data_IF_811424787630
#
_entry.id   IF_811424787630
#
_cell.length_a   1.000
_cell.length_b   1.000
_cell.length_c   1.000
_cell.angle_alpha   90.00
_cell.angle_beta   90.00
_cell.angle_gamma   90.00
#
_symmetry.space_group_name_H-M   'P 1'
#
loop_
_entity.id
_entity.type
_entity.pdbx_description
1 polymer ?
#
# COMPACT_ATOMS: atom_id res chain seq x y z
N UNK A 1 -8.60 8.09 3.42
CA UNK A 1 -9.07 7.80 2.72
C UNK A 1 -9.56 8.54 1.37
N UNK A 2 -8.93 8.46 0.58
CA UNK A 2 -9.55 9.10 -0.60
C UNK A 2 -10.18 7.61 -1.80
N UNK A 3 -11.13 8.11 -2.31
CA UNK A 3 -11.60 7.21 -3.53
C UNK A 3 -11.47 7.57 -4.92
N UNK A 4 -11.12 6.03 -5.18
CA UNK A 4 -10.70 6.59 -6.89
C UNK A 4 -11.67 5.77 -7.53
N UNK A 5 -12.54 6.22 -8.49
CA UNK A 5 -13.18 5.44 -9.87
C UNK A 5 -12.03 5.40 -10.88
N UNK A 6 -11.53 3.94 -11.57
CA UNK A 6 -11.03 3.67 -12.23
C UNK A 6 -11.37 2.56 -13.15
N UNK A 7 -11.31 2.36 -14.12
CA UNK A 7 -11.66 2.05 -15.35
C UNK A 7 -10.45 1.30 -16.28
N UNK A 8 -10.26 -0.11 -16.44
CA UNK A 8 -9.10 -0.56 -16.91
C UNK A 8 -9.71 -0.41 -18.31
N UNK A 9 -8.20 0.29 -19.19
CA UNK A 9 -8.52 0.27 -20.68
C UNK A 9 -8.25 -0.75 -21.34
N UNK A 10 -7.45 -2.10 -20.93
CA UNK A 10 -6.96 -3.38 -21.56
C UNK A 10 -7.04 -4.38 -20.64
N UNK A 11 -6.88 -5.62 -20.89
CA UNK A 11 -6.93 -6.60 -19.62
C UNK A 11 -8.42 -7.60 -19.99
N UNK A 12 -8.58 -8.43 -18.95
CA UNK A 12 -9.57 -9.11 -18.82
C UNK A 12 -11.03 -8.21 -18.72
N UNK A 13 -10.84 -7.13 -17.61
CA UNK A 13 -11.65 -6.45 -16.62
C UNK A 13 -12.15 -5.04 -17.89
N UNK A 14 -11.46 -4.95 -18.73
CA UNK A 14 -11.78 -3.87 -19.71
C UNK A 14 -12.99 -3.17 -19.71
N UNK A 15 -12.81 -2.02 -19.38
CA UNK A 15 -14.39 -1.16 -19.45
C UNK A 15 -15.25 -1.30 -18.24
N UNK A 16 -14.84 -2.32 -17.22
CA UNK A 16 -15.23 -2.78 -16.16
C UNK A 16 -14.88 -1.23 -14.63
N UNK A 17 -15.96 -0.20 -14.23
CA UNK A 17 -15.72 -0.01 -13.34
C UNK A 17 -14.75 -0.33 -11.75
N UNK A 18 -13.96 -0.01 -11.44
CA UNK A 18 -13.47 -0.09 -9.95
C UNK A 18 -13.64 1.11 -9.25
N UNK A 19 -13.65 0.78 -7.84
CA UNK A 19 -13.28 1.75 -6.75
C UNK A 19 -12.42 1.62 -6.14
N UNK A 20 -11.01 2.14 -6.34
CA UNK A 20 -9.57 2.20 -5.29
C UNK A 20 -10.15 3.21 -4.05
N UNK A 21 -9.29 2.39 -3.12
CA UNK A 21 -9.85 3.07 -1.72
C UNK A 21 -8.38 3.31 -1.25
N UNK A 22 -7.51 4.49 -1.48
CA UNK A 22 -6.51 4.93 -0.53
C UNK A 22 -6.50 5.19 0.22
N UNK A 23 -5.19 4.71 1.30
CA UNK A 23 -5.01 5.06 2.46
C UNK A 23 -3.57 5.77 2.28
N UNK A 24 -3.58 6.89 3.23
CA UNK A 24 -2.17 7.46 3.41
C UNK A 24 -1.92 7.11 4.90
N UNK A 25 -0.17 6.46 5.04
CA UNK A 25 0.50 5.78 6.38
C UNK A 25 1.29 6.67 6.59
N UNK A 26 1.54 7.24 7.35
CA UNK A 26 2.63 7.59 7.87
C UNK A 26 4.30 6.87 7.46
N UNK A 27 5.23 7.23 7.57
CA UNK A 27 6.44 6.48 7.61
C UNK A 27 7.35 6.13 8.73
N UNK A 28 6.88 7.30 9.52
CA UNK A 28 8.05 7.37 10.61
C UNK A 28 7.90 6.01 11.65
N UNK A 29 8.84 5.52 12.40
CA UNK A 29 8.14 4.88 13.36
C UNK A 29 7.46 4.94 14.55
N UNK A 30 8.01 6.47 14.88
CA UNK A 30 7.20 7.11 16.01
C UNK A 30 5.46 6.50 16.08
N UNK A 31 5.04 6.41 14.14
CA UNK A 31 3.45 6.57 14.13
C UNK A 31 2.92 4.82 14.03
N UNK A 32 4.20 4.08 14.37
CA UNK A 32 3.90 2.43 14.03
C UNK A 32 2.53 2.22 14.30
N UNK A 33 1.55 2.51 15.50
CA UNK A 33 0.28 2.24 15.89
C UNK A 33 -0.69 2.90 14.92
N UNK A 34 -0.07 3.76 14.04
CA UNK A 34 -1.67 4.90 12.96
C UNK A 34 -1.11 4.03 12.00
N UNK A 35 0.37 3.25 11.62
CA UNK A 35 0.70 2.19 10.59
C UNK A 35 -0.22 1.34 10.61
N UNK A 36 -0.41 0.32 11.59
CA UNK A 36 -0.73 -0.74 11.84
C UNK A 36 -2.38 -0.96 11.23
N UNK A 37 -2.64 -0.11 12.21
CA UNK A 37 -4.52 0.71 12.02
C UNK A 37 -4.94 1.26 10.68
N UNK A 38 -4.01 1.48 10.07
CA UNK A 38 -4.34 1.91 8.21
C UNK A 38 -3.96 0.57 7.72
N UNK A 39 -3.26 -0.32 7.74
CA UNK A 39 -2.59 -1.55 7.23
C UNK A 39 -3.77 -2.37 7.24
N UNK A 40 -4.11 -2.52 8.84
CA UNK A 40 -5.54 -3.36 9.08
C UNK A 40 -6.53 -3.35 8.20
N UNK A 41 -6.96 -2.08 7.79
CA UNK A 41 -7.96 -1.70 6.92
C UNK A 41 -8.17 -1.63 5.42
N UNK A 42 -7.07 -2.24 4.93
CA UNK A 42 -6.65 -2.42 3.62
C UNK A 42 -6.42 -3.74 3.64
N UNK A 43 -6.95 -4.36 1.96
CA UNK A 43 -5.88 -5.60 1.76
C UNK A 43 -5.04 -6.09 0.70
N UNK A 44 -4.56 -5.01 0.42
CA UNK A 44 -3.05 -4.59 -0.09
C UNK A 44 -2.25 -3.23 0.31
N UNK A 45 -0.98 -3.50 -0.21
CA UNK A 45 -0.25 -2.44 0.18
C UNK A 45 0.59 -2.18 -0.88
N UNK A 46 1.52 -0.84 -1.24
CA UNK A 46 2.15 -0.68 -2.30
C UNK A 46 3.48 0.21 -1.68
N UNK A 47 4.22 -0.99 -2.02
CA UNK A 47 5.77 -0.93 -1.07
C UNK A 47 6.52 0.13 -2.20
N UNK A 48 6.97 1.31 -2.27
CA UNK A 48 7.77 1.97 -2.95
C UNK A 48 9.04 2.31 -1.87
N UNK A 49 9.79 1.58 -3.45
CA UNK A 49 11.23 2.03 -3.07
C UNK A 49 12.39 2.93 -3.87
N UNK A 50 12.59 3.67 -3.09
CA UNK A 50 13.81 4.60 -4.47
C UNK A 50 14.69 3.88 -4.82
N UNK A 51 14.70 3.86 -6.17
CA UNK A 51 15.59 3.35 -7.05
C UNK A 51 16.89 3.52 -7.55
N UNK A 52 17.45 4.84 -6.73
CA UNK A 52 18.98 5.39 -6.52
C UNK A 52 19.18 5.37 -4.72
N UNK A 53 18.18 5.09 -3.88
CA UNK A 53 18.45 4.36 -2.44
C UNK A 53 18.85 3.43 -2.11
N UNK A 54 17.77 2.98 -2.85
CA UNK A 54 17.26 1.60 -2.64
C UNK A 54 16.41 1.18 -0.82
N UNK A 55 16.40 -0.24 -0.19
CA UNK A 55 15.68 -0.39 0.43
C UNK A 55 16.34 0.29 2.37
N UNK A 56 15.51 0.85 2.85
CA UNK A 56 16.32 1.36 3.99
C UNK A 56 15.47 0.60 5.36
N UNK A 57 15.98 0.92 6.63
CA UNK A 57 15.35 0.51 7.60
C UNK A 57 14.03 0.40 8.15
N UNK A 58 13.13 1.91 7.59
CA UNK A 58 11.94 1.93 7.73
C UNK A 58 11.32 1.47 6.40
N UNK A 59 11.65 1.21 4.85
CA UNK A 59 11.18 0.15 4.33
C UNK A 59 10.60 -1.18 4.70
N UNK A 60 11.92 -1.48 5.42
CA UNK A 60 11.83 -3.23 6.26
C UNK A 60 11.05 -3.31 7.43
N UNK A 61 10.79 -2.01 8.16
CA UNK A 61 9.75 -1.58 8.86
C UNK A 61 8.42 -2.34 8.54
N UNK A 62 8.35 -1.13 7.58
CA UNK A 62 7.00 -1.17 7.10
C UNK A 62 6.49 -2.86 6.21
N UNK A 63 7.47 -3.18 5.52
CA UNK A 63 7.31 -4.24 5.31
C UNK A 63 6.61 -5.58 5.88
N UNK A 64 7.44 -5.69 7.03
CA UNK A 64 6.96 -6.35 8.23
C UNK A 64 5.61 -6.53 8.60
N UNK A 65 5.58 -5.14 9.08
CA UNK A 65 4.18 -4.90 9.45
C UNK A 65 2.70 -4.93 8.27
N UNK A 66 3.63 -5.05 6.90
CA UNK A 66 1.94 -5.59 6.27
C UNK A 66 2.30 -6.73 6.19
N UNK A 67 3.46 -7.95 6.15
CA UNK A 67 3.62 -9.14 6.19
C UNK A 67 2.32 -9.61 7.29
N UNK A 68 2.89 -9.06 8.60
CA UNK A 68 2.05 -9.37 9.77
C UNK A 68 0.54 -9.30 9.96
N UNK A 69 0.08 -8.67 8.75
CA UNK A 69 -1.26 -8.48 8.31
C UNK A 69 -1.60 -9.28 7.43
N UNK A 70 -1.35 -9.89 6.64
CA UNK A 70 -1.61 -10.63 5.49
C UNK A 70 -2.12 -10.39 4.45
N UNK A 71 -1.35 -8.95 3.98
CA UNK A 71 -0.95 -8.06 3.11
C UNK A 71 -0.94 -8.33 1.78
N UNK A 72 -1.61 -8.30 0.46
CA UNK A 72 -0.73 -8.41 -0.51
C UNK A 72 -0.01 -7.03 -0.90
N UNK A 73 1.24 -7.23 -0.68
CA UNK A 73 2.37 -6.12 -1.26
C UNK A 73 2.66 -6.34 -2.84
N UNK A 74 3.14 -4.86 -3.25
CA UNK A 74 2.65 -4.82 -4.74
C UNK A 74 4.30 -3.62 -4.67
N UNK A 75 5.66 -4.27 -4.79
CA UNK A 75 6.72 -3.58 -4.86
C UNK A 75 6.45 -2.75 -5.91
N UNK A 76 7.29 -1.02 -6.33
CA UNK A 76 7.29 -0.38 -6.99
C UNK A 76 8.86 0.72 -6.64
#
# INVERSE_FOLDING_TARGET
AVRLPWAPTEGEDKGLTHVLNMIDTPGHVDFTYEVSRSLAACEGTVLLVDAAQGIEAQTLANLYLAMENDLTIVPV
#
